data_IF_284219230972
#
_entry.id   IF_284219230972
#
_cell.length_a   1.000
_cell.length_b   1.000
_cell.length_c   1.000
_cell.angle_alpha   90.00
_cell.angle_beta   90.00
_cell.angle_gamma   90.00
#
_symmetry.space_group_name_H-M   'P 1'
#
loop_
_entity.id
_entity.type
_entity.pdbx_description
1 polymer ?
#
# COMPACT_ATOMS: atom_id res chain seq x y z
N UNK A 1 14.55 -16.95 7.25
CA UNK A 1 14.52 -15.65 6.57
C UNK A 1 13.48 -14.82 6.55
N UNK A 2 13.66 -13.29 6.93
CA UNK A 2 12.43 -12.56 7.16
C UNK A 2 12.32 -11.56 6.34
N UNK A 3 11.02 -11.26 6.01
CA UNK A 3 10.60 -9.62 5.33
C UNK A 3 9.72 -9.05 6.11
N UNK A 4 9.89 -7.69 5.87
CA UNK A 4 9.13 -6.53 6.68
C UNK A 4 7.65 -5.97 5.33
N UNK A 5 6.73 -6.01 5.91
CA UNK A 5 5.55 -5.82 5.07
C UNK A 5 5.02 -3.96 5.66
N UNK A 6 5.21 -3.33 5.30
CA UNK A 6 4.51 -1.85 5.91
C UNK A 6 3.51 -1.21 4.79
N UNK A 7 2.71 -0.89 5.65
CA UNK A 7 1.40 -0.18 4.79
C UNK A 7 1.42 1.09 5.45
N UNK A 8 1.68 2.32 4.70
CA UNK A 8 2.17 3.67 4.70
C UNK A 8 0.67 4.02 4.07
N UNK A 9 -0.56 4.25 5.50
CA UNK A 9 -1.74 5.22 4.88
C UNK A 9 -1.12 6.65 5.42
N UNK A 10 -2.13 7.52 4.99
CA UNK A 10 -2.27 8.85 5.24
C UNK A 10 -2.31 9.27 7.04
N UNK A 11 -2.52 8.26 7.82
CA UNK A 11 -3.37 8.51 9.22
C UNK A 11 -2.19 7.27 9.73
N UNK A 12 -1.69 6.49 9.55
CA UNK A 12 -1.00 5.52 10.64
C UNK A 12 -0.16 4.89 9.48
N UNK A 13 1.23 4.46 10.01
CA UNK A 13 1.96 3.76 9.32
C UNK A 13 2.58 2.42 10.16
N UNK A 14 1.90 1.34 9.50
CA UNK A 14 2.05 0.12 9.85
C UNK A 14 3.00 -0.85 9.39
N UNK A 15 3.83 -1.56 9.95
CA UNK A 15 4.89 -2.44 9.92
C UNK A 15 4.89 -3.99 10.45
N UNK A 16 5.19 -5.03 9.40
CA UNK A 16 4.83 -6.24 9.89
C UNK A 16 6.41 -7.00 9.93
N UNK A 17 6.70 -7.53 10.44
CA UNK A 17 7.63 -9.11 10.11
C UNK A 17 7.18 -10.23 10.05
N UNK A 18 7.35 -11.00 8.99
CA UNK A 18 6.51 -11.77 8.40
C UNK A 18 8.12 -13.29 8.41
N UNK A 19 7.51 -14.03 8.94
CA UNK A 19 8.42 -15.11 8.74
C UNK A 19 8.26 -16.43 7.24
N UNK A 20 8.70 -17.14 7.43
CA UNK A 20 8.73 -18.40 5.90
C UNK A 20 7.31 -18.59 5.96
N UNK A 21 6.29 -19.04 7.22
CA UNK A 21 5.47 -19.41 7.12
C UNK A 21 4.36 -18.43 6.72
N UNK A 22 4.59 -17.30 6.50
CA UNK A 22 3.69 -16.22 6.43
C UNK A 22 2.66 -15.89 7.49
N UNK A 23 3.56 -15.89 8.79
CA UNK A 23 2.63 -15.29 10.38
C UNK A 23 3.51 -14.38 10.40
N UNK A 24 2.72 -13.09 10.49
CA UNK A 24 3.11 -11.77 11.39
C UNK A 24 3.71 -12.30 13.08
N UNK A 25 5.27 -11.70 13.06
CA UNK A 25 5.69 -11.85 14.00
C UNK A 25 6.57 -10.91 15.39
N UNK A 26 6.06 -9.62 14.43
CA UNK A 26 6.48 -8.76 15.16
C UNK A 26 5.91 -7.37 14.45
N UNK A 27 5.47 -6.18 15.04
CA UNK A 27 4.70 -5.25 14.48
C UNK A 27 5.28 -4.02 15.04
N UNK A 28 5.30 -2.74 14.41
CA UNK A 28 5.83 -1.58 14.69
C UNK A 28 4.64 -0.55 14.27
N UNK A 29 4.36 0.51 14.64
CA UNK A 29 3.11 1.11 13.99
C UNK A 29 3.74 2.76 14.91
N UNK A 30 3.37 3.83 13.92
CA UNK A 30 3.68 5.09 13.92
C UNK A 30 2.66 5.79 13.88
N UNK A 31 2.30 7.40 13.72
CA UNK A 31 1.23 8.18 12.96
C UNK A 31 2.04 8.90 11.86
N UNK A 32 1.00 8.80 10.97
CA UNK A 32 1.56 9.62 10.06
C UNK A 32 1.79 11.19 10.02
N UNK A 33 1.19 11.69 10.55
CA UNK A 33 1.24 13.08 11.05
C UNK A 33 0.60 14.19 9.95
N UNK A 34 0.16 13.38 8.73
CA UNK A 34 0.16 14.11 7.33
C UNK A 34 -0.77 15.56 7.47
N UNK A 35 -0.53 16.69 6.88
CA UNK A 35 0.71 17.03 5.57
C UNK A 35 1.94 17.35 6.32
N UNK A 36 3.30 16.88 5.92
CA UNK A 36 4.72 17.27 6.44
C UNK A 36 5.94 16.64 5.53
N UNK A 37 6.44 17.05 5.12
CA UNK A 37 8.32 16.71 4.42
C UNK A 37 7.53 14.89 3.87
N UNK A 38 7.99 14.16 2.93
CA UNK A 38 8.52 13.58 2.31
C UNK A 38 9.78 12.64 2.99
N UNK A 39 10.27 13.01 3.24
CA UNK A 39 11.41 12.41 4.49
C UNK A 39 11.08 12.31 5.38
N UNK A 40 10.40 12.95 6.16
CA UNK A 40 10.11 13.21 7.29
C UNK A 40 9.17 12.11 7.58
N UNK A 41 8.22 11.61 6.42
CA UNK A 41 7.31 10.16 6.57
C UNK A 41 7.85 9.23 6.26
N UNK A 42 9.08 9.20 5.40
CA UNK A 42 9.65 8.16 5.41
C UNK A 42 10.70 8.12 6.38
N UNK A 43 11.34 8.86 7.28
CA UNK A 43 12.12 8.36 8.21
C UNK A 43 11.30 7.50 9.39
N UNK A 44 9.97 8.32 9.66
CA UNK A 44 9.19 7.14 10.47
C UNK A 44 8.60 5.66 9.74
N UNK A 45 8.82 5.59 8.13
CA UNK A 45 8.51 4.73 7.72
C UNK A 45 9.33 3.71 8.63
N UNK A 46 10.90 4.09 8.17
CA UNK A 46 12.23 3.32 8.44
C UNK A 46 12.00 3.09 10.02
N UNK A 47 11.58 4.05 11.12
CA UNK A 47 11.35 3.51 12.85
C UNK A 47 10.25 2.60 12.86
N UNK A 48 9.77 2.44 11.63
CA UNK A 48 8.45 1.33 12.39
C UNK A 48 8.48 0.06 11.91
N UNK A 49 9.95 0.17 10.68
CA UNK A 49 10.20 -0.97 10.43
C UNK A 49 11.12 -1.60 11.53
N UNK A 50 11.91 -0.75 11.73
CA UNK A 50 13.07 -0.86 13.22
C UNK A 50 12.32 -1.43 14.71
N UNK A 51 11.08 -0.89 14.55
CA UNK A 51 10.49 -1.56 15.87
C UNK A 51 9.55 -2.75 15.50
N UNK A 52 9.12 -2.66 14.28
CA UNK A 52 8.86 -4.00 14.21
C UNK A 52 9.85 -5.63 14.46
N UNK A 53 10.79 -5.13 13.90
CA UNK A 53 12.22 -5.95 13.61
C UNK A 53 12.67 -6.23 15.47
N UNK A 54 12.57 -5.16 16.03
CA UNK A 54 12.32 -5.24 17.77
C UNK A 54 11.35 -6.08 18.38
N UNK A 55 10.22 -5.89 18.03
CA UNK A 55 9.15 -6.47 18.45
C UNK A 55 9.01 -8.01 18.33
N UNK A 56 9.62 -8.37 16.75
CA UNK A 56 9.78 -9.85 16.53
C UNK A 56 10.89 -10.58 17.25
N UNK A 57 11.99 -10.08 17.93
CA UNK A 57 13.05 -10.02 18.84
C UNK A 57 14.21 -11.00 17.70
N UNK A 58 14.27 -10.16 16.92
CA UNK A 58 15.13 -10.11 15.76
C UNK A 58 16.17 -9.26 15.39
N UNK A 59 17.30 -9.20 14.35
CA UNK A 59 17.62 -8.04 14.02
C UNK A 59 17.80 -7.47 12.60
N UNK A 60 17.93 -6.22 12.28
CA UNK A 60 17.77 -5.88 10.78
C UNK A 60 18.55 -6.55 9.84
N UNK A 61 19.62 -7.47 10.61
CA UNK A 61 20.77 -8.36 9.33
C UNK A 61 19.64 -9.74 8.78
N UNK A 62 19.04 -10.00 9.87
CA UNK A 62 17.98 -11.19 9.74
C UNK A 62 16.78 -10.56 8.58
N UNK A 63 16.34 -9.48 8.35
CA UNK A 63 15.80 -9.18 7.49
C UNK A 63 16.41 -9.32 6.12
N UNK A 64 15.67 -9.85 4.92
CA UNK A 64 16.06 -9.70 3.26
C UNK A 64 15.65 -8.56 2.90
N UNK A 65 14.37 -8.25 3.01
CA UNK A 65 13.57 -7.05 2.49
C UNK A 65 12.50 -6.40 2.92
N UNK A 66 12.46 -5.04 2.35
CA UNK A 66 11.17 -4.38 2.33
C UNK A 66 9.82 -4.41 1.94
N UNK A 67 9.23 -4.71 1.86
CA UNK A 67 7.76 -4.30 1.01
C UNK A 67 6.87 -3.34 1.63
N UNK A 68 6.58 -2.47 0.67
CA UNK A 68 5.79 -1.29 1.24
C UNK A 68 4.61 -0.92 0.50
N UNK A 69 3.26 -1.28 1.03
CA UNK A 69 1.98 -0.45 0.17
C UNK A 69 1.66 0.83 0.43
N UNK A 70 1.38 1.94 -0.42
CA UNK A 70 1.17 3.10 -0.34
C UNK A 70 0.38 3.47 -1.15
N UNK A 71 -0.74 4.65 -0.97
CA UNK A 71 -1.26 4.90 -1.75
C UNK A 71 -1.39 5.68 -3.22
N UNK A 72 -2.13 5.44 -3.64
CA UNK A 72 -1.75 6.43 -5.57
C UNK A 72 -0.82 5.88 -6.18
N UNK A 73 0.14 6.71 -7.21
CA UNK A 73 0.63 5.74 -8.01
C UNK A 73 1.81 5.61 -8.03
N UNK A 74 2.53 4.65 -8.17
CA UNK A 74 3.83 4.07 -7.83
C UNK A 74 4.51 3.45 -9.33
N UNK A 75 5.48 4.03 -9.77
CA UNK A 75 6.70 3.73 -10.47
C UNK A 75 7.51 2.79 -10.02
N UNK A 76 6.99 1.23 -9.85
CA UNK A 76 7.88 0.04 -9.49
C UNK A 76 9.08 -0.11 -9.74
N UNK A 77 9.01 0.45 -11.57
CA UNK A 77 10.52 0.82 -12.09
C UNK A 77 10.97 1.53 -11.40
N UNK A 78 11.06 2.57 -11.36
CA UNK A 78 12.40 3.82 -10.32
C UNK A 78 11.75 3.97 -9.15
N UNK A 79 11.49 3.31 -8.11
CA UNK A 79 10.70 2.96 -6.98
C UNK A 79 10.58 4.97 -6.72
N UNK A 80 9.80 5.29 -7.46
CA UNK A 80 9.05 6.39 -6.97
C UNK A 80 7.58 6.21 -6.74
N UNK A 81 7.26 7.11 -5.62
CA UNK A 81 5.40 7.37 -5.38
C UNK A 81 5.41 8.18 -6.10
N UNK A 82 4.95 8.75 -7.26
CA UNK A 82 4.33 9.63 -8.54
C UNK A 82 3.67 10.40 -8.15
N UNK A 83 2.16 10.09 -7.28
CA UNK A 83 1.56 10.91 -6.94
C UNK A 83 0.59 9.95 -5.49
N UNK A 84 0.68 11.05 -4.16
CA UNK A 84 -0.29 10.48 -3.32
C UNK A 84 -1.08 11.14 -2.72
N UNK A 85 -2.54 11.80 -2.81
CA UNK A 85 -2.73 13.15 -2.12
C UNK A 85 -3.09 12.72 -0.56
N UNK A 86 -3.41 11.81 -0.16
CA UNK A 86 -3.78 11.76 1.34
C UNK A 86 -2.47 11.60 2.10
N UNK A 87 -0.84 11.63 1.45
CA UNK A 87 0.38 12.05 1.78
C UNK A 87 0.75 13.18 1.49
N UNK A 88 0.62 14.16 0.53
CA UNK A 88 0.93 15.27 -0.47
C UNK A 88 1.88 14.72 -1.19
N UNK A 89 2.49 13.88 -1.46
CA UNK A 89 3.48 13.33 -2.23
C UNK A 89 3.24 13.41 -3.66
N UNK A 90 4.72 14.18 -4.44
CA UNK A 90 4.77 14.39 -5.84
C UNK A 90 6.19 13.85 -6.10
N UNK A 91 6.01 12.65 -7.36
CA UNK A 91 7.58 12.61 -7.33
C UNK A 91 8.41 12.05 -6.21
N UNK A 92 8.33 11.62 -5.53
CA UNK A 92 9.02 11.16 -4.24
C UNK A 92 10.00 10.16 -4.68
N UNK A 93 11.26 9.58 -4.37
CA UNK A 93 12.18 8.36 -4.33
C UNK A 93 12.51 7.41 -3.27
N UNK A 94 10.87 7.10 -2.88
CA UNK A 94 11.10 6.24 -1.61
C UNK A 94 11.94 5.48 -1.51
N UNK A 95 12.41 4.29 -3.09
CA UNK A 95 12.83 3.59 -2.47
C UNK A 95 14.51 3.77 -2.15
N UNK A 96 15.08 4.75 -2.90
CA UNK A 96 16.36 5.50 -3.23
C UNK A 96 17.02 5.63 -1.19
N UNK A 97 15.62 6.66 -0.88
CA UNK A 97 15.86 7.32 0.16
C UNK A 97 15.64 5.89 1.35
N UNK A 98 14.84 5.26 1.09
CA UNK A 98 14.89 4.19 2.58
C UNK A 98 15.50 2.79 2.30
N UNK A 99 16.29 2.71 1.34
CA UNK A 99 17.69 2.11 0.87
C UNK A 99 18.83 2.42 1.59
N UNK A 100 18.83 3.60 1.12
CA UNK A 100 20.16 4.66 1.91
C UNK A 100 19.99 4.37 3.38
N UNK A 101 18.51 4.65 4.02
CA UNK A 101 18.70 4.72 5.67
C UNK A 101 18.19 3.42 5.96
N UNK A 102 17.67 2.00 5.33
CA UNK A 102 17.94 0.83 5.90
C UNK A 102 18.86 0.11 5.73
N UNK A 103 19.21 0.19 4.41
CA UNK A 103 20.47 -0.71 3.69
C UNK A 103 19.82 -2.14 3.69
N UNK A 104 18.60 -2.35 3.12
CA UNK A 104 17.94 -3.62 2.91
C UNK A 104 17.03 -2.70 1.07
N UNK A 105 16.75 -4.00 0.30
CA UNK A 105 16.13 -4.13 -0.72
C UNK A 105 15.08 -3.60 -0.44
N UNK A 106 14.21 -2.55 -0.78
CA UNK A 106 12.78 -2.27 -1.13
C UNK A 106 12.18 -2.11 -2.27
N UNK A 107 11.02 -2.75 -1.90
CA UNK A 107 9.83 -2.97 -3.09
C UNK A 107 8.27 -1.74 -2.41
N UNK A 108 8.51 -1.33 -3.91
CA UNK A 108 7.18 -0.47 -3.54
C UNK A 108 5.62 -1.32 -4.52
N UNK A 109 4.70 -0.78 -4.07
CA UNK A 109 3.57 -1.09 -4.59
C UNK A 109 2.66 -0.26 -4.15
N UNK A 110 1.11 -0.21 -5.23
CA UNK A 110 0.22 0.51 -4.72
C UNK A 110 -0.79 -0.68 -2.97
N UNK A 111 -1.39 0.30 -2.44
CA UNK A 111 -1.61 -0.40 -1.42
C UNK A 111 -2.78 -1.71 -1.65
N UNK A 112 -3.62 -1.19 -2.14
CA UNK A 112 -4.65 -2.58 -2.63
C UNK A 112 -4.23 -3.41 -3.49
N UNK A 113 -3.09 -3.57 -4.72
CA UNK A 113 -2.22 -4.27 -5.02
C UNK A 113 -1.77 -5.09 -4.08
N UNK A 114 -0.74 -4.02 -2.83
CA UNK A 114 -0.60 -5.26 -1.88
C UNK A 114 -1.24 -6.06 -0.78
N UNK A 115 -2.11 -5.72 -0.88
CA UNK A 115 -3.83 -6.34 -0.16
C UNK A 115 -4.20 -7.71 -0.76
N UNK A 116 -4.53 -7.48 -1.95
CA UNK A 116 -4.40 -8.57 -3.18
C UNK A 116 -3.58 -9.91 -3.06
N UNK A 117 -1.95 -9.29 -3.42
CA UNK A 117 -1.48 -10.31 -3.11
C UNK A 117 -0.84 -11.23 -1.82
N UNK A 118 -1.05 -10.11 -0.56
CA UNK A 118 -1.30 -10.51 0.48
C UNK A 118 -2.51 -12.11 0.88
N UNK A 119 -3.63 -11.14 0.13
CA UNK A 119 -5.10 -12.43 0.24
C UNK A 119 -4.58 -13.91 -0.85
N UNK A 120 -3.79 -13.88 -2.10
CA UNK A 120 -3.50 -14.32 -2.88
C UNK A 120 -2.14 -15.58 -2.04
N UNK A 121 -1.50 -14.87 -1.28
CA UNK A 121 -0.20 -15.48 -0.15
C UNK A 121 -0.70 -16.44 1.17
N UNK A 122 -1.47 -15.82 1.47
CA UNK A 122 -1.80 -15.90 3.10
C UNK A 122 -3.05 -15.60 3.71
N UNK A 123 -4.13 -15.56 2.73
CA UNK A 123 -5.28 -15.15 2.87
C UNK A 123 -6.65 -16.08 2.09
N UNK A 124 -7.63 -15.24 2.01
CA UNK A 124 -8.93 -15.39 1.30
C UNK A 124 -8.62 -16.14 -0.14
N UNK A 125 -7.84 -15.27 -0.74
CA UNK A 125 -7.46 -15.58 -1.98
C UNK A 125 -6.08 -17.09 -2.42
N UNK A 126 -5.94 -17.68 -1.04
CA UNK A 126 -4.68 -18.78 -1.40
C UNK A 126 -5.47 -20.25 -1.74
N UNK A 127 -4.79 -20.00 -2.91
CA UNK A 127 -5.31 -21.52 -3.63
C UNK A 127 -6.23 -21.42 -4.77
N UNK A 128 -6.42 -19.84 -5.35
CA UNK A 128 -7.46 -19.13 -6.42
C UNK A 128 -6.48 -18.72 -7.06
N UNK A 129 -6.75 -19.12 -8.25
CA UNK A 129 -6.00 -18.46 -9.60
C UNK A 129 -6.16 -16.90 -10.08
N UNK A 130 -7.76 -16.69 -10.16
CA UNK A 130 -7.76 -15.73 -10.62
C UNK A 130 -9.38 -14.73 -9.76
N UNK A 131 -9.10 -13.73 -8.82
CA UNK A 131 -10.14 -13.11 -7.92
C UNK A 131 -9.80 -11.61 -8.09
N UNK A 132 -10.92 -10.73 -7.52
CA UNK A 132 -10.34 -9.57 -7.74
C UNK A 132 -10.67 -9.46 -5.67
N UNK A 133 -9.44 -8.45 -5.33
CA UNK A 133 -9.71 -7.94 -4.12
C UNK A 133 -9.96 -6.71 -4.31
N UNK A 134 -11.10 -6.17 -3.07
CA UNK A 134 -11.42 -4.69 -3.19
C UNK A 134 -11.78 -4.32 -1.60
N UNK A 135 -10.84 -3.19 -1.39
CA UNK A 135 -10.77 -2.62 -0.16
C UNK A 135 -12.00 -1.15 -0.23
N UNK A 136 -12.13 -1.63 1.18
CA UNK A 136 -13.07 -0.12 1.41
C UNK A 136 -12.94 0.23 2.78
N UNK A 137 -12.24 1.53 2.43
CA UNK A 137 -12.09 2.13 3.48
C UNK A 137 -12.36 3.79 3.12
N UNK A 138 -11.14 4.42 3.70
CA UNK A 138 -11.37 6.20 3.20
C UNK A 138 -11.54 6.50 1.29
N UNK A 139 -10.98 5.71 0.37
CA UNK A 139 -11.83 5.20 -0.39
C UNK A 139 -12.75 3.82 -1.27
N UNK A 140 -12.26 3.68 -2.30
CA UNK A 140 -12.70 2.05 -2.87
C UNK A 140 -11.45 1.40 -3.41
N UNK A 141 -10.68 0.85 -2.82
CA UNK A 141 -9.49 0.17 -3.79
C UNK A 141 -9.60 -1.06 -4.31
N UNK A 142 -8.76 -1.41 -5.27
CA UNK A 142 -8.79 -2.66 -5.82
C UNK A 142 -7.48 -3.83 -6.25
N UNK A 143 -7.17 -4.83 -6.37
CA UNK A 143 -6.46 -5.62 -6.92
C UNK A 143 -6.95 -6.68 -7.55
N UNK A 144 -6.38 -6.82 -8.74
CA UNK A 144 -6.72 -7.51 -10.02
C UNK A 144 -5.44 -9.02 -10.20
N UNK A 145 -6.07 -10.26 -9.46
CA UNK A 145 -5.13 -11.33 -9.86
C UNK A 145 -5.78 -12.08 -10.83
N UNK A 146 -4.70 -12.81 -11.82
CA UNK A 146 -5.73 -13.70 -12.94
C UNK A 146 -4.26 -14.56 -12.99
N UNK A 147 -4.69 -15.54 -13.20
CA UNK A 147 -3.74 -16.99 -13.51
C UNK A 147 -2.44 -16.52 -12.37
N UNK A 148 -3.00 -16.07 -11.39
CA UNK A 148 -1.86 -16.00 -10.00
C UNK A 148 -0.89 -15.13 -10.30
N UNK A 149 -1.17 -14.08 -11.16
CA UNK A 149 -0.41 -12.70 -11.21
C UNK A 149 -1.24 -11.58 -11.07
N UNK A 150 -0.74 -10.42 -10.43
CA UNK A 150 -1.39 -9.21 -10.30
C UNK A 150 -1.33 -8.90 -11.54
N UNK A 151 -2.61 -8.10 -12.04
CA UNK A 151 -2.72 -6.95 -13.24
C UNK A 151 -2.58 -5.86 -13.06
N UNK A 152 -1.48 -5.04 -13.50
CA UNK A 152 -0.95 -3.75 -13.08
C UNK A 152 -1.04 -2.69 -14.29
N UNK A 153 -1.21 -3.10 -15.72
CA UNK A 153 -1.21 -2.74 -16.79
C UNK A 153 0.04 -2.22 -17.14
N UNK A 154 0.01 -1.35 -18.33
CA UNK A 154 1.55 -1.29 -18.67
C UNK A 154 2.45 0.39 -18.05
N UNK A 155 1.35 0.92 -17.41
CA UNK A 155 1.91 2.25 -16.17
C UNK A 155 1.95 1.54 -15.11
N UNK A 156 1.51 0.33 -14.28
CA UNK A 156 1.23 0.67 -13.12
C UNK A 156 -0.21 0.96 -12.71
N UNK A 157 -0.84 1.16 -13.36
CA UNK A 157 -2.66 1.93 -12.75
C UNK A 157 -3.52 1.42 -13.53
N UNK A 158 -3.66 0.04 -13.86
CA UNK A 158 -4.83 -1.24 -13.59
C UNK A 158 -5.02 -1.43 -12.16
N UNK A 159 -6.60 -1.51 -12.85
CA UNK A 159 -7.34 -2.16 -11.28
C UNK A 159 -7.79 -1.23 -10.38
N UNK A 160 -7.72 0.31 -11.06
CA UNK A 160 -8.61 0.91 -10.35
C UNK A 160 -9.80 0.89 -10.16
N UNK A 161 -11.00 0.09 -10.08
CA UNK A 161 -12.46 -0.12 -9.94
C UNK A 161 -12.97 0.58 -8.87
N UNK A 162 -12.40 1.55 -7.82
CA UNK A 162 -13.19 2.47 -7.07
C UNK A 162 -13.04 3.90 -8.25
N UNK A 163 -13.03 3.97 -9.16
CA UNK A 163 -13.09 4.98 -10.33
C UNK A 163 -13.69 4.64 -11.53
N UNK A 164 -14.34 3.69 -11.41
CA UNK A 164 -15.19 3.45 -12.54
C UNK A 164 -16.27 4.10 -11.99
N UNK A 165 -17.03 4.93 -13.22
CA UNK A 165 -18.42 5.47 -13.51
C UNK A 165 -18.98 4.68 -13.36
N UNK A 166 -20.28 4.35 -12.24
CA UNK A 166 -21.26 3.70 -12.24
C UNK A 166 -22.97 4.62 -12.02
N UNK A 167 -22.46 6.20 -12.05
CA UNK A 167 -24.08 6.62 -12.19
C UNK A 167 -23.16 7.93 -13.12
N UNK A 168 -23.96 8.02 -14.39
CA UNK A 168 -23.50 9.32 -15.03
C UNK A 168 -24.18 10.90 -14.52
N UNK A 169 -23.18 11.32 -14.74
CA UNK A 169 -23.28 12.61 -13.91
C UNK A 169 -23.08 12.66 -12.06
N UNK A 170 -23.04 12.05 -12.01
CA UNK A 170 -23.21 11.42 -10.52
C UNK A 170 -22.24 12.23 -9.63
N UNK A 171 -22.11 11.88 -8.21
CA UNK A 171 -21.42 12.82 -7.43
C UNK A 171 -20.20 12.85 -7.98
N UNK A 172 -19.35 14.10 -7.14
CA UNK A 172 -18.07 14.25 -7.89
C UNK A 172 -17.05 13.41 -6.74
N UNK A 173 -16.24 13.08 -7.80
CA UNK A 173 -15.02 12.24 -7.04
C UNK A 173 -13.93 12.77 -6.79
N UNK A 174 -13.06 12.69 -6.10
CA UNK A 174 -11.53 13.20 -6.11
C UNK A 174 -10.60 13.06 -6.52
N UNK A 175 -10.93 12.17 -8.12
CA UNK A 175 -9.85 11.64 -8.65
C UNK A 175 -10.85 13.01 -10.20
N UNK A 176 -11.03 13.93 -9.91
CA UNK A 176 -11.79 15.51 -10.56
C UNK A 176 -12.99 14.58 -12.00
N UNK A 177 -13.70 13.49 -11.68
CA UNK A 177 -14.52 12.91 -12.35
C UNK A 177 -15.91 12.88 -11.57
N UNK A 178 -16.98 12.41 -11.97
CA UNK A 178 -18.15 12.66 -11.39
C UNK A 178 -19.08 10.82 -11.97
N UNK A 179 -19.71 10.70 -10.96
CA UNK A 179 -20.34 8.78 -10.72
C UNK A 179 -19.35 8.03 -10.23
N UNK A 180 -18.16 8.04 -10.14
CA UNK A 180 -17.51 7.32 -9.34
C UNK A 180 -17.69 6.07 -8.41
N UNK A 181 -17.56 4.75 -8.53
CA UNK A 181 -18.27 4.01 -7.16
C UNK A 181 -17.49 4.51 -5.90
N UNK A 182 -16.85 4.62 -5.94
CA UNK A 182 -16.12 5.12 -4.38
C UNK A 182 -16.67 6.08 -4.01
N UNK A 183 -17.31 7.05 -4.93
CA UNK A 183 -18.38 7.66 -4.70
C UNK A 183 -19.49 7.82 -3.86
N UNK A 184 -20.14 6.45 -4.00
CA UNK A 184 -21.08 5.94 -3.76
C UNK A 184 -21.02 4.92 -2.05
N UNK A 185 -19.69 4.28 -2.37
CA UNK A 185 -19.62 3.01 -1.35
C UNK A 185 -18.58 3.04 -0.38
N UNK A 186 -17.36 4.14 -0.60
CA UNK A 186 -16.48 4.10 0.38
C UNK A 186 -16.78 4.55 1.82
N UNK A 187 -16.22 4.21 2.95
CA UNK A 187 -16.53 4.71 4.07
C UNK A 187 -16.87 6.41 4.48
N UNK A 188 -16.05 7.04 3.56
CA UNK A 188 -16.40 8.65 3.72
C UNK A 188 -17.60 8.78 3.07
N UNK A 189 -18.05 7.86 1.95
CA UNK A 189 -19.67 8.08 1.18
C UNK A 189 -20.27 8.43 2.19
N UNK A 190 -20.11 6.99 2.81
CA UNK A 190 -21.03 6.31 4.28
C UNK A 190 -21.44 7.96 5.12
N UNK A 191 -20.09 8.05 4.89
CA UNK A 191 -20.59 9.36 6.50
C UNK A 191 -21.01 10.40 5.87
N UNK A 192 -20.76 10.91 4.64
CA UNK A 192 -21.68 11.78 3.69
C UNK A 192 -22.99 11.46 3.51
N UNK A 193 -23.65 10.64 3.21
CA UNK A 193 -24.82 10.21 3.03
C UNK A 193 -25.59 10.35 4.28
#
# INVERSE_FOLDING_TARGET
>A
MYRVGVDLGGTNIVAGVINEEMKIIGRGKLKTNCPRAAEAILEDVAKAVEAAVIDAGITMNDVVSVGIGTPGSVNKKNGVIEYANNLAFDNVPARDILESRLKKTIYLDNDANCAALGEAKAGAGKGVNSFVAITLGTGVGSGIVIDGKLVTGVNDAAGEMGHMVIVSDGEACTCGRRGCWESYSSATALIRQ
#
